data_IF_974189411929
#
_entry.id   IF_974189411929
#
_cell.length_a   1.000
_cell.length_b   1.000
_cell.length_c   1.000
_cell.angle_alpha   90.00
_cell.angle_beta   90.00
_cell.angle_gamma   90.00
#
_symmetry.space_group_name_H-M   'P 1'
#
loop_
_entity.id
_entity.type
_entity.pdbx_description
1 polymer ?
#
# COMPACT_ATOMS: atom_id res chain seq x y z
N UNK A 1 5.63 -1.71 -3.76
CA UNK A 1 4.40 -0.71 -3.49
C UNK A 1 5.34 0.64 -4.17
N UNK A 2 3.92 1.14 -4.45
CA UNK A 2 3.94 2.66 -5.20
C UNK A 2 2.89 3.84 -5.28
N UNK A 3 3.06 4.80 -4.74
CA UNK A 3 1.96 5.44 -4.92
C UNK A 3 2.15 7.12 -4.06
N UNK A 4 1.57 8.12 -4.07
CA UNK A 4 1.22 9.71 -4.02
C UNK A 4 1.09 9.81 -2.14
N UNK A 5 2.56 10.19 -1.73
CA UNK A 5 2.72 10.60 -0.17
C UNK A 5 2.12 11.95 0.36
N UNK A 6 1.72 12.54 -0.97
CA UNK A 6 1.61 13.96 -0.64
C UNK A 6 3.00 14.94 -0.61
N UNK A 7 2.83 16.33 0.08
CA UNK A 7 0.87 16.74 0.20
C UNK A 7 1.09 17.14 -1.55
N UNK A 8 1.67 16.79 -2.62
CA UNK A 8 1.02 17.17 -3.92
C UNK A 8 1.19 15.94 -4.99
N UNK A 9 1.15 16.25 -6.18
CA UNK A 9 1.30 14.81 -7.21
C UNK A 9 0.01 14.02 -7.01
N UNK A 10 -1.40 14.41 -6.58
CA UNK A 10 -2.42 13.57 -6.68
C UNK A 10 -3.56 14.07 -7.84
N UNK A 11 -4.05 13.33 -8.04
CA UNK A 11 -5.21 13.94 -9.07
C UNK A 11 -6.87 13.37 -8.74
N UNK A 12 -7.85 14.24 -9.09
CA UNK A 12 -9.21 13.64 -9.34
C UNK A 12 -9.20 12.02 -8.96
N UNK A 13 -8.78 11.42 -10.35
CA UNK A 13 -8.61 9.82 -9.84
C UNK A 13 -7.38 9.10 -9.58
N UNK A 14 -6.62 9.79 -8.93
CA UNK A 14 -5.57 9.01 -8.14
C UNK A 14 -5.14 10.21 -6.85
N UNK A 15 -6.09 10.10 -5.92
CA UNK A 15 -5.83 11.35 -4.89
C UNK A 15 -4.31 11.00 -3.96
N UNK A 16 -3.83 12.11 -3.33
CA UNK A 16 -2.75 11.51 -2.52
C UNK A 16 -3.24 11.35 -1.52
N UNK A 17 -2.15 10.15 -1.04
CA UNK A 17 -2.82 9.09 -0.18
C UNK A 17 -2.76 7.69 -0.77
N UNK A 18 -3.43 7.92 -2.54
CA UNK A 18 -3.53 6.88 -3.06
C UNK A 18 -1.94 5.91 -3.13
N UNK A 19 -1.88 4.97 -2.78
CA UNK A 19 -0.94 3.73 -2.80
C UNK A 19 -1.09 2.07 -2.73
N UNK A 20 -0.27 1.89 -4.46
CA UNK A 20 -0.86 0.33 -4.61
C UNK A 20 0.17 -0.39 -4.31
N UNK A 21 -0.08 -1.35 -3.70
CA UNK A 21 0.78 -2.79 -2.97
C UNK A 21 0.61 -3.74 -4.18
N UNK A 22 1.87 -4.48 -4.27
CA UNK A 22 2.06 -5.40 -4.96
C UNK A 22 3.03 -6.90 -4.32
N UNK A 23 2.33 -8.08 -4.33
CA UNK A 23 2.83 -8.93 -3.01
C UNK A 23 3.17 -10.12 -4.16
N UNK A 24 4.34 -11.32 -3.94
CA UNK A 24 4.37 -12.55 -4.73
C UNK A 24 5.09 -13.05 -3.46
N UNK A 25 4.19 -14.22 -3.42
CA UNK A 25 4.73 -15.33 -2.53
C UNK A 25 3.78 -16.78 -2.93
N UNK A 26 5.00 -17.18 -2.66
CA UNK A 26 4.74 -18.79 -3.05
C UNK A 26 4.36 -19.35 -4.69
N UNK A 27 5.08 -17.99 -5.56
CA UNK A 27 4.90 -17.88 -7.10
C UNK A 27 2.89 -17.04 -7.26
N UNK A 28 2.44 -16.51 -5.82
CA UNK A 28 1.24 -16.05 -6.59
C UNK A 28 1.27 -14.58 -6.17
N UNK A 29 1.15 -13.75 -6.96
CA UNK A 29 1.28 -12.94 -7.73
C UNK A 29 -0.28 -12.01 -7.17
N UNK A 30 -0.43 -10.92 -6.00
CA UNK A 30 -1.83 -9.85 -6.00
C UNK A 30 -1.40 -8.57 -5.60
N UNK A 31 -2.24 -7.71 -6.13
CA UNK A 31 -1.93 -6.17 -6.09
C UNK A 31 -3.52 -5.99 -5.23
N UNK A 32 -3.12 -4.90 -4.53
CA UNK A 32 -4.22 -3.94 -3.79
C UNK A 32 -3.96 -2.53 -4.14
N UNK A 33 -5.06 -1.92 -4.40
CA UNK A 33 -4.80 0.07 -3.87
C UNK A 33 -5.73 0.20 -2.71
N UNK A 34 -4.88 0.77 -2.03
CA UNK A 34 -5.36 1.82 -0.85
C UNK A 34 -5.19 3.11 -0.63
N UNK A 35 -5.97 3.80 -0.28
CA UNK A 35 -5.50 5.24 0.36
C UNK A 35 -5.57 5.86 1.66
N UNK A 36 -4.92 6.26 2.03
CA UNK A 36 -4.46 6.32 3.31
C UNK A 36 -4.55 7.92 3.67
N UNK A 37 -4.96 8.51 4.52
CA UNK A 37 -5.63 10.16 4.93
C UNK A 37 -4.24 10.57 6.10
N UNK A 38 -3.73 11.71 6.46
CA UNK A 38 -2.91 12.06 6.95
C UNK A 38 -1.84 12.95 6.14
N UNK A 39 -0.72 13.48 6.83
CA UNK A 39 0.06 14.39 6.41
C UNK A 39 1.19 13.18 5.44
N UNK A 40 2.39 13.54 4.67
CA UNK A 40 3.38 12.88 3.85
C UNK A 40 3.80 11.75 4.67
N UNK A 41 3.82 12.34 6.12
CA UNK A 41 5.21 11.09 7.03
C UNK A 41 3.64 10.29 7.44
N UNK A 42 2.22 10.70 7.83
CA UNK A 42 1.36 9.22 8.23
C UNK A 42 1.19 8.68 6.88
N UNK A 43 0.73 8.67 6.03
CA UNK A 43 0.78 8.39 4.28
C UNK A 43 2.17 7.30 4.27
N UNK A 44 3.32 7.43 4.51
CA UNK A 44 4.12 6.57 4.62
C UNK A 44 4.22 5.61 5.71
N UNK A 45 4.03 5.99 6.97
CA UNK A 45 3.61 5.08 7.65
C UNK A 45 2.93 3.93 7.86
N UNK A 46 1.66 4.20 7.43
CA UNK A 46 0.34 3.30 7.11
C UNK A 46 1.15 2.75 6.33
N UNK A 47 1.80 3.12 4.86
CA UNK A 47 2.18 2.26 3.68
C UNK A 47 2.94 1.14 4.29
N UNK A 48 4.00 1.32 4.96
CA UNK A 48 4.92 0.67 5.72
C UNK A 48 4.45 -0.44 6.48
N UNK A 49 3.25 -0.23 7.52
CA UNK A 49 2.43 -1.01 8.24
C UNK A 49 1.37 -1.68 7.56
N UNK A 50 1.14 -1.13 6.56
CA UNK A 50 -0.20 -2.18 5.51
C UNK A 50 0.56 -3.07 4.63
N UNK A 51 1.80 -2.94 4.03
CA UNK A 51 3.04 -3.66 3.35
C UNK A 51 3.23 -5.02 4.22
N UNK A 52 3.47 -4.96 5.37
CA UNK A 52 4.44 -5.88 6.26
C UNK A 52 3.20 -6.49 6.67
N UNK A 53 1.96 -6.34 7.40
CA UNK A 53 0.63 -7.19 7.52
C UNK A 53 0.27 -7.72 6.35
N UNK A 54 0.15 -7.03 4.72
CA UNK A 54 -0.33 -7.73 3.89
C UNK A 54 0.68 -8.79 3.48
N UNK A 55 1.82 -8.93 3.91
CA UNK A 55 2.59 -9.94 3.53
C UNK A 55 2.88 -10.82 4.46
N UNK A 56 2.54 -10.49 5.67
CA UNK A 56 2.32 -12.01 6.73
C UNK A 56 0.77 -12.21 6.97
N UNK A 57 0.14 -11.76 6.42
CA UNK A 57 -1.47 -12.14 5.89
C UNK A 57 -1.53 -13.35 4.42
N UNK A 58 -0.42 -13.14 3.59
CA UNK A 58 -0.24 -14.05 2.80
C UNK A 58 0.78 -15.36 2.99
N UNK A 59 1.79 -14.95 3.85
CA UNK A 59 2.78 -16.33 4.71
C UNK A 59 1.94 -16.89 5.35
N UNK A 60 0.85 -16.53 6.16
CA UNK A 60 0.31 -17.60 7.15
C UNK A 60 -1.04 -18.07 6.23
N UNK A 61 -1.62 -17.59 5.32
CA UNK A 61 -2.28 -18.58 4.54
C UNK A 61 -2.10 -19.67 3.34
N UNK A 62 -0.55 -20.21 4.19
CA UNK A 62 -0.13 -21.24 3.38
C UNK A 62 -0.58 -22.94 4.24
N UNK A 63 -2.01 -22.79 4.54
CA UNK A 63 -2.33 -24.38 5.02
C UNK A 63 -3.09 -25.07 4.20
#
# INVERSE_FOLDING_TARGET
>A
VTGIAGPSGGSAEKPVGTVWFGWCVNGQVSAERQRFDGDRAAVREQTVAHALQGLLARLGATG
#
